data_IF_337268920243
#
_entry.id   IF_337268920243
#
_cell.length_a   1.000
_cell.length_b   1.000
_cell.length_c   1.000
_cell.angle_alpha   90.00
_cell.angle_beta   90.00
_cell.angle_gamma   90.00
#
_symmetry.space_group_name_H-M   'P 1'
#
loop_
_entity.id
_entity.type
_entity.pdbx_description
1 polymer ?
#
# COMPACT_ATOMS: atom_id res chain seq x y z
N UNK A 1 16.78 -15.54 14.15
CA UNK A 1 17.39 -14.56 12.89
C UNK A 1 16.70 -12.92 13.13
N UNK A 2 18.15 -12.42 12.58
CA UNK A 2 17.70 -10.55 12.62
C UNK A 2 16.34 -10.48 12.08
N UNK A 3 15.49 -9.31 12.29
CA UNK A 3 14.43 -8.91 11.22
C UNK A 3 15.37 -8.04 9.78
N UNK A 4 14.68 -7.86 9.19
CA UNK A 4 15.09 -7.26 8.05
C UNK A 4 14.21 -5.50 8.33
N UNK A 5 15.17 -4.63 8.40
CA UNK A 5 13.90 -3.13 8.60
C UNK A 5 13.84 -2.52 7.43
N UNK A 6 12.74 -1.89 7.20
CA UNK A 6 12.60 -1.49 5.90
C UNK A 6 12.90 0.04 6.48
N UNK A 7 13.20 0.60 5.44
CA UNK A 7 13.39 2.34 6.04
C UNK A 7 13.12 3.09 4.43
N UNK A 8 12.37 2.35 3.54
CA UNK A 8 11.77 2.77 2.13
C UNK A 8 13.25 2.84 1.25
N UNK A 9 14.34 3.14 1.90
CA UNK A 9 16.00 3.13 1.34
C UNK A 9 16.56 2.03 1.36
N UNK A 10 17.81 1.87 0.66
CA UNK A 10 18.84 0.80 1.10
C UNK A 10 18.28 -0.72 1.23
N UNK A 11 17.55 -1.49 0.46
CA UNK A 11 16.92 -2.28 0.45
C UNK A 11 17.43 -3.20 -0.89
N UNK A 12 18.22 -4.38 -0.17
CA UNK A 12 19.70 -4.65 -1.56
C UNK A 12 18.27 -6.42 -2.06
N UNK A 13 19.13 -6.61 -2.63
CA UNK A 13 18.86 -7.84 -3.53
C UNK A 13 19.10 -9.28 -2.87
N UNK A 14 19.67 -9.51 -2.00
CA UNK A 14 19.84 -10.35 -0.69
C UNK A 14 19.22 -10.45 -0.10
N UNK A 15 18.68 -9.25 0.18
CA UNK A 15 17.64 -9.05 1.53
C UNK A 15 16.06 -9.16 0.67
N UNK A 16 15.80 -8.73 0.04
CA UNK A 16 14.59 -9.28 -1.43
C UNK A 16 14.81 -10.52 -1.06
N UNK A 17 15.27 -11.28 -1.98
CA UNK A 17 15.55 -12.69 -1.86
C UNK A 17 15.48 -13.42 -0.86
N UNK A 18 16.02 -12.97 0.38
CA UNK A 18 15.83 -13.56 1.54
C UNK A 18 14.05 -13.52 2.09
N UNK A 19 13.56 -11.89 1.94
CA UNK A 19 12.30 -11.86 2.51
C UNK A 19 11.20 -12.99 1.41
N UNK A 20 11.58 -13.09 0.25
CA UNK A 20 10.47 -13.71 -0.70
C UNK A 20 10.79 -15.29 -0.81
N UNK A 21 11.98 -15.74 -0.21
CA UNK A 21 12.43 -17.27 -0.72
C UNK A 21 12.44 -17.85 0.51
N UNK A 22 13.03 -17.19 1.63
CA UNK A 22 13.64 -17.72 2.55
C UNK A 22 12.46 -17.49 4.16
N UNK A 23 11.25 -16.48 3.50
CA UNK A 23 10.75 -16.10 4.57
C UNK A 23 11.55 -15.28 5.81
N UNK A 24 12.41 -14.41 5.89
CA UNK A 24 12.77 -13.78 6.62
C UNK A 24 12.24 -12.59 7.33
N UNK A 25 11.90 -12.32 8.06
CA UNK A 25 10.87 -11.54 8.87
C UNK A 25 11.76 -10.15 8.56
N UNK A 26 10.39 -9.17 8.44
CA UNK A 26 10.41 -8.08 8.43
C UNK A 26 10.04 -6.77 9.05
N UNK A 27 10.30 -5.78 9.40
CA UNK A 27 10.00 -4.67 10.27
C UNK A 27 9.95 -3.05 9.92
N UNK A 28 8.78 -2.65 10.40
CA UNK A 28 9.66 -1.25 10.08
C UNK A 28 10.26 -0.51 11.08
N UNK A 29 11.23 0.55 10.10
CA UNK A 29 11.98 1.10 10.98
C UNK A 29 11.01 2.14 11.41
N UNK A 30 11.14 2.58 12.99
CA UNK A 30 10.85 3.86 13.61
C UNK A 30 10.25 5.50 13.03
N UNK A 31 11.85 6.00 12.56
CA UNK A 31 11.33 6.43 11.54
C UNK A 31 10.16 6.38 10.42
N UNK A 32 10.18 5.75 9.42
CA UNK A 32 9.50 5.24 9.37
C UNK A 32 8.03 5.40 8.97
N UNK A 33 7.50 4.92 10.53
CA UNK A 33 6.48 4.87 10.77
C UNK A 33 5.96 6.13 11.26
N UNK A 34 6.54 6.91 11.59
CA UNK A 34 6.67 8.50 11.86
C UNK A 34 6.36 9.10 10.74
N UNK A 35 7.38 9.26 9.81
CA UNK A 35 7.10 9.34 8.30
C UNK A 35 5.25 9.22 7.36
N UNK A 36 5.33 8.33 7.14
CA UNK A 36 3.42 7.31 7.37
C UNK A 36 2.51 8.49 8.06
N UNK A 37 2.67 8.67 9.52
CA UNK A 37 2.09 9.47 10.45
C UNK A 37 1.55 10.75 9.64
N UNK A 38 2.89 11.39 9.54
CA UNK A 38 2.97 12.85 9.26
C UNK A 38 2.41 13.11 7.69
N UNK A 39 2.72 11.69 6.59
CA UNK A 39 1.97 12.28 5.61
C UNK A 39 0.19 12.03 6.16
N UNK A 40 -0.01 10.57 6.61
CA UNK A 40 -1.77 10.49 7.21
C UNK A 40 -1.94 11.75 7.36
N UNK A 41 -1.44 12.02 8.57
CA UNK A 41 -2.56 13.82 8.94
C UNK A 41 -2.82 14.67 8.01
N UNK A 42 -1.74 14.97 6.72
CA UNK A 42 -2.10 15.58 5.98
C UNK A 42 -3.28 15.16 5.05
N UNK A 43 -3.48 14.39 4.97
CA UNK A 43 -4.57 13.77 4.34
C UNK A 43 -6.10 13.95 5.17
N UNK A 44 -5.81 13.52 6.66
CA UNK A 44 -7.13 13.75 7.40
C UNK A 44 -6.95 15.23 7.66
N UNK A 45 -6.29 16.42 8.07
CA UNK A 45 -6.28 17.81 8.33
C UNK A 45 -7.31 18.57 6.49
N UNK A 46 -7.06 17.71 5.10
CA UNK A 46 -7.55 18.43 3.90
C UNK A 46 -8.99 17.70 4.11
N UNK A 47 -9.58 16.29 4.39
CA UNK A 47 -10.51 15.95 4.87
C UNK A 47 -11.68 16.30 5.80
N UNK A 48 -11.12 17.40 7.00
CA UNK A 48 -11.37 18.12 7.82
C UNK A 48 -11.78 19.23 7.54
N UNK A 49 -10.92 19.73 7.00
CA UNK A 49 -11.40 21.12 6.72
C UNK A 49 -11.68 21.12 4.87
N UNK A 50 -12.78 20.38 4.36
CA UNK A 50 -13.23 19.82 3.40
C UNK A 50 -12.90 20.23 2.18
N UNK A 51 -11.29 20.70 1.84
CA UNK A 51 -10.89 21.07 0.99
C UNK A 51 -11.17 20.19 -0.52
N UNK A 52 -11.30 20.73 -1.27
CA UNK A 52 -11.44 20.20 -2.79
C UNK A 52 -10.15 19.80 -3.30
N UNK A 53 -9.07 18.24 -3.34
CA UNK A 53 -8.34 17.63 -3.51
C UNK A 53 -8.52 16.50 -4.22
N UNK A 54 -7.59 16.63 -5.63
CA UNK A 54 -8.31 15.63 -6.59
C UNK A 54 -7.85 14.37 -5.59
N UNK A 55 -8.33 13.29 -6.24
CA UNK A 55 -7.99 11.55 -5.11
C UNK A 55 -8.51 11.48 -3.78
N UNK A 56 -8.71 12.58 -2.83
CA UNK A 56 -8.74 12.83 -1.92
C UNK A 56 -10.26 13.29 -1.30
N UNK A 57 -10.74 14.34 -2.12
CA UNK A 57 -11.77 14.35 -1.58
C UNK A 57 -12.90 15.07 -2.74
N UNK A 58 -12.89 14.25 -4.15
CA UNK A 58 -13.48 14.96 -4.91
C UNK A 58 -13.20 13.00 -5.76
N UNK A 59 -13.65 12.83 -7.00
CA UNK A 59 -13.86 11.76 -7.75
C UNK A 59 -12.31 11.82 -8.91
N UNK A 60 -12.16 10.39 -9.62
CA UNK A 60 -11.19 10.93 -10.94
C UNK A 60 -11.89 10.72 -12.09
N UNK A 61 -10.76 10.95 -12.27
CA UNK A 61 -10.42 11.25 -14.11
C UNK A 61 -11.97 11.89 -14.39
N UNK A 62 -12.59 12.21 -15.08
CA UNK A 62 -13.93 12.78 -15.66
C UNK A 62 -14.54 13.36 -14.45
N UNK A 63 -14.57 12.81 -13.31
CA UNK A 63 -15.33 13.17 -12.22
C UNK A 63 -14.48 13.94 -10.89
N UNK A 64 -13.30 14.52 -11.74
CA UNK A 64 -11.82 14.92 -10.80
C UNK A 64 -12.52 16.45 -10.11
N UNK A 65 -13.63 17.56 -11.00
CA UNK A 65 -14.24 18.40 -10.22
C UNK A 65 -15.61 17.59 -9.36
N UNK A 66 -16.06 16.73 -9.02
CA UNK A 66 -17.25 16.24 -8.13
C UNK A 66 -16.57 16.51 -6.92
N UNK A 67 -17.05 17.36 -6.19
CA UNK A 67 -17.13 17.32 -4.98
C UNK A 67 -17.65 16.07 -4.23
N UNK A 68 -17.35 14.96 -3.13
CA UNK A 68 -18.32 13.82 -2.70
C UNK A 68 -17.85 13.93 -1.00
N UNK A 69 -19.30 13.94 -0.87
CA UNK A 69 -19.15 13.99 0.76
C UNK A 69 -18.63 13.10 1.57
N UNK A 70 -18.08 12.92 2.89
CA UNK A 70 -17.67 11.88 3.30
C UNK A 70 -18.49 10.38 3.60
N UNK A 71 -19.55 10.50 3.82
CA UNK A 71 -20.59 9.85 3.86
C UNK A 71 -19.96 8.77 1.92
N UNK A 72 -20.07 9.41 1.14
CA UNK A 72 -20.22 8.75 -0.34
C UNK A 72 -18.53 8.62 -0.31
N UNK A 73 -17.80 9.15 0.28
CA UNK A 73 -16.03 8.67 0.06
C UNK A 73 -15.99 7.03 0.23
N UNK A 74 -16.82 6.51 1.46
CA UNK A 74 -16.52 5.22 1.52
C UNK A 74 -17.00 4.59 0.36
N UNK A 75 -18.62 5.11 -0.31
CA UNK A 75 -18.52 3.88 -1.25
C UNK A 75 -17.92 4.45 -2.58
N UNK A 76 -17.36 5.38 -2.73
CA UNK A 76 -16.44 5.56 -3.68
C UNK A 76 -15.51 4.82 -3.72
N UNK A 77 -14.68 4.26 -2.80
CA UNK A 77 -13.59 3.64 -2.40
C UNK A 77 -13.65 2.37 -2.51
N UNK A 78 -15.06 1.72 -2.21
CA UNK A 78 -15.25 0.03 -2.54
C UNK A 78 -15.32 -0.42 -4.06
N UNK A 79 -16.55 1.09 -4.88
CA UNK A 79 -16.14 1.04 -6.04
C UNK A 79 -15.37 1.18 -7.19
N UNK A 80 -14.25 1.79 -6.63
CA UNK A 80 -13.10 1.98 -7.02
C UNK A 80 -12.23 0.82 -7.27
N UNK A 81 -12.13 -0.30 -6.14
CA UNK A 81 -12.03 -1.44 -5.93
C UNK A 81 -12.11 -2.38 -7.04
N UNK A 82 -13.57 -2.36 -7.04
CA UNK A 82 -14.64 -3.42 -7.58
C UNK A 82 -14.31 -3.05 -9.18
N UNK A 83 -14.50 -1.96 -9.50
CA UNK A 83 -14.30 -1.14 -11.07
C UNK A 83 -12.97 -1.41 -11.80
N UNK A 84 -11.90 -1.50 -10.56
CA UNK A 84 -10.05 -1.96 -11.36
C UNK A 84 -9.83 -2.80 -10.93
N UNK A 85 -10.80 -4.21 -10.21
CA UNK A 85 -10.13 -5.55 -10.30
C UNK A 85 -10.27 -6.49 -11.73
N UNK A 86 -9.53 -6.26 -12.21
CA UNK A 86 -9.15 -6.61 -13.91
C UNK A 86 -8.07 -7.35 -13.41
N UNK A 87 -8.17 -8.90 -13.09
CA UNK A 87 -6.78 -9.96 -13.12
C UNK A 87 -7.49 -11.09 -14.21
N UNK A 88 -6.28 -11.56 -14.83
CA UNK A 88 -6.61 -13.08 -15.49
C UNK A 88 -5.55 -13.77 -15.57
N UNK A 89 -5.65 -15.22 -16.53
CA UNK A 89 -4.13 -16.22 -16.43
C UNK A 89 -4.18 -16.56 -15.19
N UNK A 90 -2.81 -17.17 -14.96
CA UNK A 90 -1.99 -17.58 -13.83
C UNK A 90 -2.07 -16.78 -12.74
N UNK A 91 -2.18 -17.40 -11.20
CA UNK A 91 -0.82 -16.51 -10.57
C UNK A 91 0.50 -16.70 -10.71
N UNK A 92 1.07 -15.39 -10.38
CA UNK A 92 2.64 -15.36 -10.56
C UNK A 92 2.62 -16.41 -9.15
N UNK A 93 4.20 -16.95 -9.64
CA UNK A 93 4.67 -17.44 -8.31
C UNK A 93 4.94 -17.05 -6.69
N UNK A 94 4.95 -17.55 -5.94
CA UNK A 94 5.21 -17.23 -4.48
C UNK A 94 5.92 -16.24 -4.09
N UNK A 95 6.98 -16.85 -4.47
CA UNK A 95 8.72 -15.49 -4.19
C UNK A 95 8.09 -14.00 -4.81
N UNK A 96 7.74 -13.85 -6.12
CA UNK A 96 7.13 -12.87 -7.12
C UNK A 96 5.86 -12.42 -6.45
N UNK A 97 4.75 -12.83 -6.07
CA UNK A 97 3.57 -12.12 -5.61
C UNK A 97 4.23 -11.35 -3.93
N UNK A 98 5.48 -12.43 -3.19
CA UNK A 98 5.62 -11.58 -2.14
C UNK A 98 6.82 -10.56 -2.39
N UNK A 99 7.82 -10.76 -3.37
CA UNK A 99 8.08 -9.57 -4.19
C UNK A 99 7.82 -8.52 -4.51
N UNK A 100 6.44 -8.63 -5.20
CA UNK A 100 5.36 -7.37 -5.46
C UNK A 100 4.55 -6.50 -3.58
N UNK A 101 4.72 -7.64 -3.00
CA UNK A 101 4.11 -6.94 -1.70
C UNK A 101 4.86 -6.23 -0.81
N UNK A 102 6.09 -6.72 -1.15
CA UNK A 102 7.35 -6.37 -0.01
C UNK A 102 7.87 -4.68 -0.72
N UNK A 103 8.09 -4.83 -2.20
CA UNK A 103 8.64 -3.95 -2.76
C UNK A 103 7.61 -2.61 -2.20
N UNK A 104 5.83 -2.91 -2.70
CA UNK A 104 4.72 -1.97 -2.19
C UNK A 104 4.98 -1.70 -0.85
N UNK A 105 5.06 -2.19 0.19
CA UNK A 105 5.71 -1.61 1.32
C UNK A 105 6.66 -0.76 1.60
N UNK A 106 7.71 -1.15 0.86
CA UNK A 106 9.05 -0.37 0.72
C UNK A 106 8.67 0.87 -0.10
N UNK A 107 7.70 1.08 -0.63
CA UNK A 107 7.48 2.40 -1.46
C UNK A 107 6.58 3.30 -0.49
N UNK A 108 5.78 2.71 0.26
CA UNK A 108 4.91 3.11 1.41
C UNK A 108 5.36 3.68 2.31
N UNK A 109 6.41 3.03 2.71
CA UNK A 109 7.11 3.61 4.04
C UNK A 109 8.08 4.72 4.11
N UNK A 110 7.66 5.10 2.59
CA UNK A 110 8.80 6.15 2.32
C UNK A 110 7.95 7.55 2.66
N UNK A 111 6.51 7.52 3.09
CA UNK A 111 5.67 8.47 3.72
C UNK A 111 5.25 9.74 2.84
N UNK A 112 4.86 9.14 1.61
CA UNK A 112 4.58 9.95 0.15
C UNK A 112 3.15 10.35 0.09
N UNK A 113 2.11 8.90 0.39
CA UNK A 113 0.82 8.43 -0.25
C UNK A 113 0.31 8.55 0.72
N UNK A 114 -0.18 9.32 1.96
CA UNK A 114 -1.21 8.81 2.83
C UNK A 114 -2.00 8.25 3.15
N UNK A 115 -1.19 7.22 3.04
CA UNK A 115 -1.71 6.02 3.24
C UNK A 115 -1.94 5.63 5.05
N UNK A 116 -2.27 5.03 5.62
CA UNK A 116 -2.71 4.42 6.95
C UNK A 116 -1.63 3.70 7.53
N UNK A 117 -1.32 4.25 8.91
CA UNK A 117 -0.23 2.87 9.01
C UNK A 117 -0.55 1.77 9.69
N UNK A 118 -2.06 1.47 10.27
CA UNK A 118 -2.38 0.18 10.34
C UNK A 118 -2.17 -0.76 8.99
N UNK A 119 -2.42 -0.29 7.73
CA UNK A 119 -2.83 -0.76 6.75
C UNK A 119 -1.02 -1.32 6.45
N UNK A 120 -0.27 -0.35 6.31
CA UNK A 120 1.28 -1.06 5.89
C UNK A 120 1.73 -1.73 7.06
N UNK A 121 1.14 -1.67 8.35
CA UNK A 121 1.84 -3.25 9.31
C UNK A 121 0.87 -4.55 8.93
N UNK A 122 -0.41 -4.24 8.62
CA UNK A 122 -1.05 -5.07 7.95
C UNK A 122 -0.12 -6.52 6.86
N UNK A 123 0.32 -5.29 5.72
CA UNK A 123 1.01 -5.94 5.11
C UNK A 123 2.25 -6.45 5.36
N UNK A 124 2.91 -5.92 6.46
CA UNK A 124 4.14 -6.22 6.83
C UNK A 124 3.57 -7.83 7.79
N UNK A 125 2.79 -7.96 8.50
CA UNK A 125 2.41 -9.04 9.36
C UNK A 125 1.87 -9.77 8.26
N UNK A 126 1.30 -9.94 7.29
CA UNK A 126 1.06 -11.00 5.92
C UNK A 126 2.10 -11.54 5.55
N UNK A 127 3.32 -10.81 5.06
CA UNK A 127 4.27 -11.06 5.09
C UNK A 127 5.06 -11.95 5.55
N UNK A 128 5.27 -11.96 7.17
CA UNK A 128 6.03 -12.51 8.20
C UNK A 128 5.21 -13.65 8.45
N UNK A 129 3.64 -13.79 8.58
CA UNK A 129 2.46 -14.66 8.58
C UNK A 129 2.95 -15.84 7.62
N UNK A 130 3.77 -15.81 6.38
CA UNK A 130 3.34 -16.22 5.01
C UNK A 130 2.23 -16.67 4.18
N UNK A 131 1.22 -14.88 4.64
CA UNK A 131 0.23 -14.70 4.01
C UNK A 131 0.20 -14.12 2.36
N UNK A 132 0.28 -14.69 1.35
CA UNK A 132 0.84 -14.12 0.27
C UNK A 132 -0.59 -14.24 -0.55
N UNK A 133 -0.71 -12.66 -1.31
CA UNK A 133 -1.81 -12.41 -2.16
C UNK A 133 -1.41 -13.44 -3.48
N UNK A 134 -2.76 -13.60 -3.83
CA UNK A 134 -3.35 -14.28 -5.20
C UNK A 134 -2.75 -12.91 -6.38
N UNK A 135 -2.27 -13.33 -6.63
CA UNK A 135 -1.83 -11.93 -8.13
C UNK A 135 -1.78 -12.56 -9.53
N UNK A 136 -2.93 -12.17 -10.08
CA UNK A 136 -3.06 -12.95 -11.57
C UNK A 136 -1.61 -12.52 -12.46
N UNK A 137 -1.35 -12.87 -13.52
CA UNK A 137 -0.37 -12.62 -14.42
C UNK A 137 -0.43 -11.60 -15.42
N UNK A 138 -1.93 -11.21 -16.13
CA UNK A 138 -2.53 -10.94 -16.50
C UNK A 138 -3.28 -9.60 -16.45
N UNK A 139 -3.76 -8.56 -16.60
CA UNK A 139 -4.66 -7.32 -15.95
C UNK A 139 -4.24 -5.89 -16.59
N UNK A 140 -5.22 -4.87 -15.69
CA UNK A 140 -4.77 -3.42 -16.29
C UNK A 140 -4.62 -2.90 -15.11
N UNK A 141 -3.93 -1.55 -14.78
CA UNK A 141 -4.33 -0.88 -13.87
C UNK A 141 -4.78 0.18 -14.21
#
# INVERSE_FOLDING_TARGET
MSKITLTGKDLTLEQIAAICRDHAEVELAEEAKQNILASRKVVDDLVAEEKVVYGITTGFGKFSDVVISQDQCKELQKNLIITHAVGAGNPFPEDVARGIMLLRVNNLVKGFSGIRLETVETMVNMLNKGVTLVIPEKGSL
#
